data_IF_841282502460
#
_entry.id   IF_841282502460
#
_cell.length_a   1.000
_cell.length_b   1.000
_cell.length_c   1.000
_cell.angle_alpha   90.00
_cell.angle_beta   90.00
_cell.angle_gamma   90.00
#
_symmetry.space_group_name_H-M   'P 1'
#
loop_
_entity.id
_entity.type
_entity.pdbx_description
1 polymer ?
#
# COMPACT_ATOMS: atom_id res chain seq x y z
N UNK A 1 1.82 2.22 -21.87
CA UNK A 1 2.31 1.86 -20.81
C UNK A 1 2.30 0.13 -20.11
N UNK A 2 3.14 -0.12 -19.68
CA UNK A 2 3.27 -1.12 -18.97
C UNK A 2 2.35 -1.24 -17.67
N UNK A 3 1.59 -2.13 -17.09
CA UNK A 3 1.17 -2.51 -16.13
C UNK A 3 1.10 -3.56 -15.16
N UNK A 4 1.87 -3.25 -13.62
CA UNK A 4 2.03 -4.26 -13.03
C UNK A 4 1.19 -4.44 -12.02
N UNK A 5 1.42 -5.71 -11.76
CA UNK A 5 0.28 -6.10 -10.31
C UNK A 5 0.86 -6.95 -9.73
N UNK A 6 0.22 -7.16 -8.18
CA UNK A 6 0.61 -8.36 -7.64
C UNK A 6 -0.72 -8.48 -6.43
N UNK A 7 -0.87 -9.44 -6.12
CA UNK A 7 -1.84 -10.09 -5.20
C UNK A 7 -1.51 -10.88 -3.89
N UNK A 8 -2.07 -10.80 -2.80
CA UNK A 8 -1.58 -11.15 -1.69
C UNK A 8 -2.70 -11.84 -1.01
N UNK A 9 -3.01 -13.28 -0.56
CA UNK A 9 -4.15 -13.90 -0.15
C UNK A 9 -3.55 -15.02 1.06
N UNK A 10 -4.55 -14.39 1.78
CA UNK A 10 -4.76 -14.89 3.15
C UNK A 10 -5.91 -16.14 3.59
N UNK A 11 -5.09 -17.18 4.51
CA UNK A 11 -6.23 -18.26 5.03
C UNK A 11 -7.31 -17.82 5.84
N UNK A 12 -7.20 -16.84 5.97
CA UNK A 12 -8.69 -16.32 6.95
C UNK A 12 -8.33 -14.63 6.80
N UNK A 13 -9.04 -13.73 7.67
CA UNK A 13 -9.54 -12.33 7.95
C UNK A 13 -7.63 -11.93 8.66
N UNK A 14 -7.25 -11.32 7.81
CA UNK A 14 -5.88 -10.64 8.05
C UNK A 14 -6.49 -9.25 8.77
N UNK A 15 -5.57 -8.72 10.13
CA UNK A 15 -5.54 -7.56 10.52
C UNK A 15 -4.64 -6.49 10.26
N UNK A 16 -3.90 -7.20 9.47
CA UNK A 16 -2.32 -6.25 8.98
C UNK A 16 -2.12 -7.31 7.20
N UNK A 17 -2.51 -6.37 6.48
CA UNK A 17 -1.82 -6.19 5.30
C UNK A 17 -0.27 -5.74 5.02
N UNK A 18 0.33 -6.85 4.48
CA UNK A 18 1.90 -6.90 4.32
C UNK A 18 2.56 -7.52 3.44
N UNK A 19 3.59 -7.42 2.74
CA UNK A 19 4.36 -8.11 1.70
C UNK A 19 5.84 -8.11 2.41
N UNK A 20 6.34 -8.81 1.45
CA UNK A 20 8.22 -8.24 1.72
C UNK A 20 8.85 -7.76 0.58
N UNK A 21 9.17 -6.39 0.47
CA UNK A 21 9.61 -5.21 -0.10
C UNK A 21 10.87 -5.10 0.15
N UNK A 22 11.88 -4.67 -1.08
CA UNK A 22 13.15 -4.58 -1.31
C UNK A 22 13.55 -2.79 -1.04
N UNK A 23 14.37 -2.74 -0.32
CA UNK A 23 14.31 -1.43 -0.36
C UNK A 23 16.34 -1.54 -0.13
N UNK A 24 16.72 0.06 -0.98
CA UNK A 24 18.12 0.37 -1.32
C UNK A 24 18.42 1.36 -1.14
N UNK A 25 19.66 2.01 -1.11
CA UNK A 25 20.01 3.55 -1.11
C UNK A 25 19.31 3.76 -2.31
N UNK A 26 19.37 5.17 -2.09
CA UNK A 26 18.80 6.31 -3.65
C UNK A 26 20.35 5.78 -4.93
N UNK A 27 19.82 5.52 -6.20
CA UNK A 27 21.18 5.38 -6.86
C UNK A 27 20.64 6.73 -8.19
N UNK A 28 21.79 7.76 -8.33
CA UNK A 28 21.47 8.36 -9.53
C UNK A 28 21.31 7.50 -10.63
N UNK A 29 21.17 8.25 -11.92
CA UNK A 29 20.35 7.96 -12.98
C UNK A 29 21.82 7.00 -13.98
N UNK A 30 23.14 7.71 -13.63
CA UNK A 30 24.33 7.33 -13.76
C UNK A 30 24.73 6.13 -13.13
N UNK A 31 24.41 5.97 -11.93
CA UNK A 31 24.58 4.86 -11.21
C UNK A 31 24.00 3.59 -11.51
N UNK A 32 22.38 3.78 -11.30
CA UNK A 32 21.47 2.72 -12.28
C UNK A 32 22.03 2.03 -13.36
N UNK A 33 23.30 2.79 -14.28
CA UNK A 33 23.91 2.11 -15.52
C UNK A 33 24.44 1.34 -15.61
N UNK A 34 25.38 1.41 -14.26
CA UNK A 34 26.70 0.77 -13.71
C UNK A 34 26.91 -0.41 -12.93
N UNK A 35 26.02 -0.08 -11.50
CA UNK A 35 25.65 -0.55 -10.56
C UNK A 35 24.34 -1.48 -10.35
N UNK A 36 24.98 -2.66 -9.95
CA UNK A 36 23.90 -3.49 -9.44
C UNK A 36 23.29 -3.02 -7.72
N UNK A 37 22.29 -2.26 -8.01
CA UNK A 37 21.65 -2.11 -6.52
C UNK A 37 21.25 -3.15 -6.15
N UNK A 38 21.64 -3.99 -5.03
CA UNK A 38 21.11 -4.87 -4.52
C UNK A 38 20.03 -4.48 -3.52
N UNK A 39 18.61 -4.63 -3.76
CA UNK A 39 17.95 -4.49 -2.34
C UNK A 39 17.58 -5.07 -1.04
N UNK A 40 17.51 -4.70 -0.21
CA UNK A 40 17.74 -5.65 1.35
C UNK A 40 16.05 -5.92 1.46
N UNK A 41 15.83 -7.11 1.58
CA UNK A 41 14.36 -7.54 1.86
C UNK A 41 13.89 -7.08 3.26
N UNK A 42 12.66 -6.46 3.45
CA UNK A 42 12.11 -6.21 4.38
C UNK A 42 10.70 -6.26 4.73
N UNK A 43 10.02 -6.71 5.58
CA UNK A 43 8.78 -6.75 6.15
C UNK A 43 8.28 -5.08 6.03
N UNK A 44 7.15 -5.11 5.22
CA UNK A 44 6.35 -3.88 4.91
C UNK A 44 4.64 -4.20 5.18
N UNK A 45 4.40 -3.17 6.41
CA UNK A 45 2.68 -2.91 6.39
C UNK A 45 2.14 -2.27 5.39
N UNK A 46 0.81 -2.06 4.40
CA UNK A 46 0.51 -0.89 3.73
C UNK A 46 -0.57 -0.80 4.57
N UNK A 47 -0.65 0.69 5.06
CA UNK A 47 -1.64 1.74 5.71
C UNK A 47 -1.71 2.82 4.67
N UNK A 48 -3.22 3.31 4.67
CA UNK A 48 -4.29 3.82 3.87
C UNK A 48 -4.08 5.37 5.28
N UNK A 49 -3.95 4.94 6.19
CA UNK A 49 -3.63 6.01 7.36
C UNK A 49 -2.74 7.04 7.38
N UNK A 50 -1.78 6.45 6.61
CA UNK A 50 0.11 7.32 6.82
C UNK A 50 -0.50 7.84 5.59
N UNK A 51 0.22 9.15 5.10
CA UNK A 51 0.46 10.11 4.21
C UNK A 51 1.77 10.06 3.43
N UNK A 52 2.87 9.46 4.27
CA UNK A 52 4.18 8.97 3.62
C UNK A 52 4.61 7.75 4.19
N UNK A 53 5.34 7.33 3.37
CA UNK A 53 5.82 5.79 4.22
C UNK A 53 6.81 6.50 4.67
N UNK A 54 7.83 4.79 5.88
CA UNK A 54 8.12 5.49 7.27
C UNK A 54 9.09 3.65 7.41
N UNK A 55 10.32 4.10 7.83
CA UNK A 55 11.30 3.10 8.04
C UNK A 55 11.31 3.15 9.42
N UNK A 56 11.99 1.83 9.81
CA UNK A 56 12.66 1.70 10.84
C UNK A 56 13.93 2.34 11.26
N UNK A 57 14.59 2.42 12.38
CA UNK A 57 16.04 2.61 13.03
C UNK A 57 16.66 1.49 12.07
N UNK A 58 16.38 0.28 12.68
CA UNK A 58 16.97 -0.88 11.99
C UNK A 58 17.39 -1.05 10.17
N UNK A 59 16.51 -0.56 9.54
CA UNK A 59 16.37 0.13 8.22
C UNK A 59 17.06 0.69 8.15
N UNK A 60 17.71 2.04 8.78
CA UNK A 60 18.71 3.06 8.85
C UNK A 60 19.84 2.50 8.66
N UNK A 61 20.49 1.92 9.82
CA UNK A 61 21.85 1.08 10.53
C UNK A 61 21.52 0.11 9.53
N UNK A 62 21.25 -0.93 8.81
CA UNK A 62 21.13 -2.11 7.72
C UNK A 62 21.98 -1.32 6.66
N UNK A 63 21.66 -0.14 6.25
CA UNK A 63 21.92 0.47 4.86
C UNK A 63 22.55 1.17 5.06
N UNK A 64 22.94 1.87 6.28
CA UNK A 64 23.74 2.98 6.94
C UNK A 64 23.47 4.41 6.25
N UNK A 65 21.88 4.25 6.05
CA UNK A 65 21.23 5.79 5.31
C UNK A 65 21.49 6.79 6.37
N UNK A 66 22.17 7.97 5.22
CA UNK A 66 21.94 9.54 6.10
C UNK A 66 20.58 10.10 6.32
N UNK A 67 20.69 10.92 7.21
CA UNK A 67 19.56 11.92 7.10
C UNK A 67 19.51 12.78 6.57
N UNK A 68 18.69 12.95 5.43
CA UNK A 68 18.18 13.95 4.50
C UNK A 68 17.14 15.40 5.06
N UNK A 69 17.01 15.41 6.20
CA UNK A 69 16.20 16.64 6.98
C UNK A 69 15.37 15.34 8.37
N UNK A 70 14.41 16.95 8.53
CA UNK A 70 13.95 16.68 9.93
C UNK A 70 12.37 16.36 9.33
N UNK A 71 10.80 15.82 10.09
CA UNK A 71 10.16 16.24 9.90
C UNK A 71 9.49 16.19 11.05
N UNK A 72 8.21 17.15 11.47
CA UNK A 72 7.36 16.70 12.80
C UNK A 72 6.54 15.83 11.97
N UNK A 73 6.34 14.63 12.55
CA UNK A 73 4.84 13.46 13.08
C UNK A 73 4.18 13.91 13.53
N UNK A 74 2.87 13.88 13.52
CA UNK A 74 1.97 13.56 14.36
C UNK A 74 1.25 12.03 14.86
N UNK A 75 0.91 12.14 15.72
CA UNK A 75 0.73 10.70 16.38
C UNK A 75 -0.02 10.63 17.63
N UNK A 76 -1.41 9.37 17.77
CA UNK A 76 -2.04 9.63 18.51
C UNK A 76 -1.44 10.48 19.62
N UNK A 77 -0.28 10.02 20.29
CA UNK A 77 0.43 10.57 21.94
C UNK A 77 1.22 11.66 21.58
N UNK A 78 0.91 12.53 20.40
CA UNK A 78 1.67 14.13 20.52
C UNK A 78 2.76 14.30 18.97
N UNK A 79 3.32 15.04 19.28
CA UNK A 79 4.48 15.23 18.18
C UNK A 79 6.06 14.89 18.65
N UNK A 80 6.42 14.50 17.52
CA UNK A 80 8.27 14.05 17.08
C UNK A 80 8.72 14.49 16.34
N UNK A 81 9.79 15.12 16.75
CA UNK A 81 10.27 15.58 16.05
C UNK A 81 11.60 13.66 14.94
N UNK A 82 11.33 13.59 13.65
CA UNK A 82 12.15 12.52 13.31
C UNK A 82 12.90 12.82 12.53
N UNK A 83 13.95 11.83 12.08
CA UNK A 83 14.65 12.34 10.91
C UNK A 83 13.85 11.26 9.66
N UNK A 84 14.43 12.13 8.54
CA UNK A 84 13.49 11.72 6.90
C UNK A 84 14.79 11.20 6.20
N UNK A 85 14.57 10.39 5.13
CA UNK A 85 15.55 9.28 4.47
C UNK A 85 15.59 9.57 3.04
N UNK A 86 15.77 9.52 1.90
CA UNK A 86 15.55 8.89 0.58
C UNK A 86 15.95 7.90 0.09
N UNK A 87 15.08 6.67 -0.06
CA UNK A 87 15.51 5.26 -0.38
C UNK A 87 14.58 5.17 -1.12
N UNK A 88 15.20 4.27 -2.17
CA UNK A 88 14.35 3.32 -3.41
C UNK A 88 13.77 2.23 -2.88
N UNK A 89 12.37 2.00 -3.04
CA UNK A 89 11.60 0.64 -2.96
C UNK A 89 11.35 -0.04 -3.71
N UNK A 90 11.54 -1.37 -3.90
CA UNK A 90 10.94 -2.44 -4.98
C UNK A 90 10.01 -3.22 -4.27
N UNK A 91 8.51 -2.65 -5.16
CA UNK A 91 7.55 -3.26 -4.26
C UNK A 91 7.50 -5.03 -5.13
N UNK A 92 6.40 -5.95 -4.74
CA UNK A 92 6.52 -7.42 -4.72
C UNK A 92 5.85 -7.86 -6.53
N UNK A 93 5.45 -6.81 -7.53
CA UNK A 93 5.35 -6.69 -8.70
C UNK A 93 6.44 -6.42 -9.56
N UNK A 94 7.73 -6.20 -8.82
CA UNK A 94 8.87 -5.79 -9.56
C UNK A 94 8.91 -4.54 -9.85
N UNK A 95 8.22 -3.42 -9.66
CA UNK A 95 8.34 -1.71 -10.14
C UNK A 95 9.47 -1.15 -8.49
N UNK A 96 9.90 -0.81 -9.56
CA UNK A 96 10.89 0.37 -8.21
C UNK A 96 10.23 1.63 -8.02
N UNK A 97 10.06 2.60 -6.68
CA UNK A 97 9.19 3.72 -6.86
C UNK A 97 11.33 4.32 -6.63
N UNK A 98 11.54 5.07 -6.68
CA UNK A 98 12.85 5.83 -6.70
C UNK A 98 12.68 6.67 -5.92
N UNK A 99 13.44 7.44 -5.32
CA UNK A 99 13.46 8.42 -4.35
C UNK A 99 12.42 8.95 -3.79
N UNK A 100 12.02 8.25 -2.64
CA UNK A 100 10.59 7.96 -1.68
C UNK A 100 11.61 8.60 -0.52
N UNK A 101 10.96 9.87 -0.24
CA UNK A 101 11.22 10.26 1.35
C UNK A 101 10.51 9.30 2.42
N UNK A 102 11.41 8.62 2.86
CA UNK A 102 10.67 7.85 4.21
C UNK A 102 11.01 8.65 5.62
N UNK A 103 10.01 8.34 6.44
CA UNK A 103 10.27 9.27 7.86
C UNK A 103 11.03 7.89 8.70
N UNK A 104 11.41 8.31 9.78
CA UNK A 104 12.03 7.28 10.57
C UNK A 104 11.23 6.79 11.88
N UNK A 105 10.28 6.11 12.28
CA UNK A 105 9.20 5.53 13.13
C UNK A 105 9.91 4.71 14.13
N UNK A 106 9.50 4.83 15.41
CA UNK A 106 9.14 3.23 16.14
C UNK A 106 8.08 2.74 15.75
N UNK A 107 8.24 1.48 15.08
CA UNK A 107 7.11 0.80 14.86
C UNK A 107 6.24 0.01 16.24
N UNK A 108 5.46 -0.74 16.48
CA UNK A 108 5.08 -1.06 17.62
C UNK A 108 5.54 -2.56 17.59
N UNK A 109 6.49 -3.30 18.49
CA UNK A 109 7.01 -4.60 18.08
C UNK A 109 5.45 -5.25 18.56
N UNK A 110 5.12 -6.68 17.93
CA UNK A 110 4.05 -7.36 17.90
C UNK A 110 5.01 -8.32 18.91
N UNK A 111 4.74 -8.64 19.95
CA UNK A 111 5.29 -9.48 21.20
C UNK A 111 5.23 -11.10 20.77
N UNK A 112 4.33 -11.32 20.21
CA UNK A 112 4.47 -12.43 19.55
C UNK A 112 4.81 -12.80 18.22
N UNK A 113 6.05 -12.22 17.55
CA UNK A 113 6.35 -12.03 16.65
C UNK A 113 8.05 -12.00 16.65
N UNK A 114 8.59 -13.18 16.31
CA UNK A 114 10.49 -12.51 16.47
C UNK A 114 11.03 -11.63 16.01
N UNK A 115 12.08 -11.00 16.30
CA UNK A 115 12.47 -9.50 15.98
C UNK A 115 12.70 -9.85 14.32
N UNK A 116 13.04 -10.93 13.66
CA UNK A 116 14.01 -10.59 12.74
C UNK A 116 11.85 -10.56 11.53
N UNK A 117 11.38 -10.66 12.11
CA UNK A 117 10.11 -10.54 11.52
C UNK A 117 9.11 -9.86 11.71
N UNK A 118 9.19 -8.42 12.62
CA UNK A 118 8.43 -7.49 12.96
C UNK A 118 8.96 -6.28 11.37
N UNK A 119 7.63 -6.11 11.17
CA UNK A 119 7.43 -5.39 10.18
C UNK A 119 9.02 -3.97 10.66
N UNK A 120 9.29 -3.20 9.37
CA UNK A 120 10.54 -2.92 9.06
C UNK A 120 10.35 -1.80 8.43
N UNK A 121 8.46 -1.46 7.76
CA UNK A 121 8.78 -0.71 6.94
C UNK A 121 6.91 -0.48 6.41
N UNK A 122 6.83 1.23 6.62
CA UNK A 122 5.27 1.16 6.42
C UNK A 122 5.26 1.91 4.92
N UNK A 123 4.07 1.19 4.18
CA UNK A 123 3.63 1.56 3.06
C UNK A 123 2.65 2.97 3.29
N UNK A 124 2.63 3.87 3.10
CA UNK A 124 1.88 4.77 2.79
C UNK A 124 1.31 5.52 1.67
N UNK A 125 0.36 6.32 1.85
CA UNK A 125 -0.56 7.14 0.45
C UNK A 125 0.49 7.36 -0.67
N UNK A 126 1.60 7.57 -0.16
CA UNK A 126 2.80 8.35 -1.16
C UNK A 126 2.94 7.53 -2.38
N UNK A 127 2.90 5.85 -1.87
CA UNK A 127 2.98 5.02 -2.59
C UNK A 127 1.60 4.22 -3.28
N UNK A 128 0.83 4.01 -2.27
CA UNK A 128 -0.73 3.36 -2.71
C UNK A 128 -1.28 4.31 -3.77
N UNK A 129 -1.13 5.66 -3.29
CA UNK A 129 -1.86 6.71 -4.64
C UNK A 129 -1.25 6.67 -6.10
N UNK A 130 -0.20 5.73 -6.15
CA UNK A 130 0.62 5.36 -7.05
C UNK A 130 -0.30 4.63 -8.36
N UNK A 131 -0.98 3.59 -7.86
CA UNK A 131 -2.40 2.98 -8.36
C UNK A 131 -2.98 2.50 -8.02
N UNK A 132 -4.17 1.37 -8.42
CA UNK A 132 -5.29 0.93 -7.44
C UNK A 132 -4.61 -0.05 -6.69
N UNK A 133 -5.51 0.18 -5.62
CA UNK A 133 -5.50 -0.54 -3.91
C UNK A 133 -6.33 -1.05 -3.46
N UNK A 134 -6.98 -2.62 -3.37
CA UNK A 134 -7.49 -3.07 -3.55
C UNK A 134 -7.81 -4.02 -1.84
N UNK A 135 -8.85 -4.28 -1.11
CA UNK A 135 -8.57 -5.37 0.00
C UNK A 135 -10.48 -5.57 -0.45
N UNK A 136 -10.38 -6.92 -0.37
CA UNK A 136 -11.68 -7.45 -0.16
C UNK A 136 -11.69 -8.98 0.75
N UNK A 137 -12.66 -8.89 1.36
CA UNK A 137 -13.06 -10.08 1.82
C UNK A 137 -14.10 -11.19 1.63
N UNK A 138 -14.06 -12.27 0.98
CA UNK A 138 -14.64 -13.06 0.20
C UNK A 138 -14.22 -14.68 1.55
N UNK A 139 -15.43 -15.14 1.50
CA UNK A 139 -15.55 -16.74 2.05
C UNK A 139 -14.92 -16.43 3.62
N UNK A 140 -14.81 -15.03 4.20
CA UNK A 140 -13.59 -14.76 5.50
C UNK A 140 -12.47 -15.08 5.16
N UNK A 141 -11.74 -15.07 4.04
CA UNK A 141 -10.66 -14.79 3.69
C UNK A 141 -10.10 -13.40 3.25
N UNK A 142 -8.78 -12.61 3.54
CA UNK A 142 -8.53 -11.72 3.34
C UNK A 142 -7.30 -11.37 2.27
N UNK A 143 -7.98 -11.05 0.92
CA UNK A 143 -7.36 -10.96 -0.01
C UNK A 143 -6.98 -9.10 -0.41
N UNK A 144 -5.52 -8.74 -0.59
CA UNK A 144 -5.57 -7.82 -1.37
C UNK A 144 -4.61 -7.77 -2.26
N UNK A 145 -4.66 -6.96 -3.59
CA UNK A 145 -4.00 -6.74 -4.73
C UNK A 145 -3.90 -5.30 -4.92
N UNK A 146 -2.51 -4.60 -5.61
CA UNK A 146 -2.24 -3.73 -5.97
C UNK A 146 -2.16 -3.51 -7.53
N UNK A 147 -2.12 -2.51 -8.00
CA UNK A 147 -1.28 -2.43 -9.41
C UNK A 147 -1.11 -0.68 -9.63
N UNK A 148 0.24 -0.76 -10.57
CA UNK A 148 0.23 0.59 -11.02
C UNK A 148 0.58 0.42 -12.11
N UNK A 149 0.65 1.59 -13.41
CA UNK A 149 -0.47 2.76 -12.61
C UNK A 149 -1.66 2.40 -12.52
N UNK A 150 -2.84 3.40 -11.74
CA UNK A 150 -4.30 2.84 -11.96
C UNK A 150 -4.40 3.07 -13.20
N UNK A 151 -5.66 1.73 -13.87
CA UNK A 151 -6.28 1.59 -14.68
C UNK A 151 -8.00 1.50 -14.79
N UNK A 152 -8.88 1.63 -13.77
CA UNK A 152 -10.14 1.69 -13.43
C UNK A 152 -10.81 2.52 -11.92
N UNK A 153 -11.59 2.76 -11.47
CA UNK A 153 -12.38 3.27 -10.95
C UNK A 153 -13.01 2.11 -10.00
N UNK A 154 -13.02 1.93 -8.55
CA UNK A 154 -13.25 0.72 -7.52
C UNK A 154 -14.34 1.55 -7.01
N UNK A 155 -15.50 1.07 -7.14
CA UNK A 155 -17.00 1.73 -7.02
C UNK A 155 -17.61 0.77 -6.92
N UNK A 156 -18.29 0.18 -5.64
CA UNK A 156 -19.14 -0.73 -5.51
C UNK A 156 -20.48 -0.28 -5.25
N UNK A 157 -20.83 0.93 -5.11
CA UNK A 157 -22.71 1.47 -4.72
C UNK A 157 -23.27 0.76 -6.61
N UNK A 158 -22.98 1.57 -7.60
CA UNK A 158 -23.42 0.60 -8.66
C UNK A 158 -24.09 -0.76 -9.06
N UNK A 159 -22.99 -1.40 -8.18
CA UNK A 159 -23.32 -3.15 -8.15
C UNK A 159 -24.35 -3.40 -7.21
N UNK A 160 -23.68 -2.76 -6.44
CA UNK A 160 -24.87 -3.12 -4.52
C UNK A 160 -25.87 -2.39 -4.83
N UNK A 161 -26.29 -1.60 -5.70
CA UNK A 161 -27.72 -1.20 -5.78
C UNK A 161 -28.46 -1.77 -6.40
N UNK A 162 -27.64 -2.54 -7.67
CA UNK A 162 -28.42 -3.24 -8.71
C UNK A 162 -29.28 -4.64 -8.15
N UNK A 163 -27.60 -4.98 -7.40
CA UNK A 163 -27.91 -6.35 -6.65
C UNK A 163 -29.44 -6.50 -5.51
N UNK A 164 -28.95 -4.90 -4.77
CA UNK A 164 -30.23 -5.42 -4.06
C UNK A 164 -31.52 -4.95 -4.81
N UNK A 165 -31.82 -4.54 -5.84
CA UNK A 165 -32.76 -4.60 -7.12
C UNK A 165 -33.41 -6.09 -7.01
N UNK A 166 -32.03 -6.68 -8.08
CA UNK A 166 -32.73 -7.83 -8.74
C UNK A 166 -33.09 -8.88 -7.95
N UNK A 167 -32.45 -8.92 -6.28
CA UNK A 167 -32.49 -9.97 -5.43
C UNK A 167 -33.76 -9.38 -4.73
N UNK A 168 -33.63 -8.33 -3.88
CA UNK A 168 -34.75 -7.98 -2.82
C UNK A 168 -35.96 -7.35 -3.28
N UNK A 169 -35.76 -6.64 -4.64
CA UNK A 169 -36.48 -5.23 -4.86
C UNK A 169 -37.84 -6.43 -6.06
N UNK A 170 -39.07 -5.64 -5.26
CA UNK A 170 -40.41 -5.98 -6.51
C UNK A 170 -40.25 -5.89 -7.88
N UNK A 171 -41.26 -5.99 -9.01
CA UNK A 171 -41.31 -6.33 -9.97
C UNK A 171 -41.20 -4.99 -10.55
N UNK A 172 -42.14 -3.74 -9.75
CA UNK A 172 -41.87 -2.24 -10.34
C UNK A 172 -40.60 -1.84 -9.87
N UNK A 173 -40.33 -2.21 -8.78
CA UNK A 173 -38.81 -1.46 -8.86
C UNK A 173 -37.70 -1.59 -9.67
N UNK A 174 -37.91 -3.01 -9.76
CA UNK A 174 -37.17 -3.62 -11.12
C UNK A 174 -37.14 -2.94 -11.93
N UNK A 175 -38.04 -2.62 -12.95
CA UNK A 175 -38.59 -2.06 -14.14
C UNK A 175 -37.97 -0.77 -13.41
N UNK A 176 -38.21 0.54 -13.06
CA UNK A 176 -37.90 1.67 -12.68
C UNK A 176 -36.40 2.30 -12.85
N UNK A 177 -35.62 0.82 -11.79
CA UNK A 177 -34.22 0.96 -12.08
C UNK A 177 -33.44 0.57 -13.24
N UNK A 178 -33.56 -0.62 -14.30
CA UNK A 178 -34.10 -1.12 -15.60
C UNK A 178 -34.04 0.29 -16.64
N UNK A 179 -34.90 1.33 -16.21
CA UNK A 179 -35.32 2.13 -17.25
C UNK A 179 -34.65 3.04 -17.05
N UNK A 180 -34.48 3.56 -15.68
CA UNK A 180 -33.33 4.49 -15.39
C UNK A 180 -31.89 4.40 -16.21
N UNK A 181 -31.32 3.25 -15.51
CA UNK A 181 -30.16 2.95 -16.47
C UNK A 181 -29.91 2.68 -17.67
N UNK A 182 -30.83 2.59 -18.54
CA UNK A 182 -30.98 2.37 -19.98
C UNK A 182 -30.91 3.92 -20.50
N UNK A 183 -31.26 5.02 -19.58
CA UNK A 183 -31.74 6.26 -20.02
C UNK A 183 -30.21 6.87 -19.21
N UNK A 184 -29.26 6.65 -18.81
CA UNK A 184 -27.87 6.78 -18.24
C UNK A 184 -28.50 8.07 -16.96
N UNK A 185 -29.20 7.50 -16.06
CA UNK A 185 -29.60 8.51 -14.97
C UNK A 185 -29.42 8.13 -14.12
N UNK A 186 -28.41 6.55 -14.06
CA UNK A 186 -28.12 6.19 -12.64
C UNK A 186 -26.95 5.11 -13.28
#
# INVERSE_FOLDING_TARGET
>A
MQHHAFTTRYNGRARVLHNIVGVSLPVTPGEAQTQQVKPRSYLAIWDTGATHSAITKRVVDDLGLKPTGVRETRHADGKSLNNTYLVNILLPNGVMVGNVRVTEVKLIPDDNTSDDKQPQLLIGMDIIGLGDFAVTNTDGKTTFSFRVPSVEEIDFIPDTQESNVTEGGNRKARRAFFAKKRRGLI
#
